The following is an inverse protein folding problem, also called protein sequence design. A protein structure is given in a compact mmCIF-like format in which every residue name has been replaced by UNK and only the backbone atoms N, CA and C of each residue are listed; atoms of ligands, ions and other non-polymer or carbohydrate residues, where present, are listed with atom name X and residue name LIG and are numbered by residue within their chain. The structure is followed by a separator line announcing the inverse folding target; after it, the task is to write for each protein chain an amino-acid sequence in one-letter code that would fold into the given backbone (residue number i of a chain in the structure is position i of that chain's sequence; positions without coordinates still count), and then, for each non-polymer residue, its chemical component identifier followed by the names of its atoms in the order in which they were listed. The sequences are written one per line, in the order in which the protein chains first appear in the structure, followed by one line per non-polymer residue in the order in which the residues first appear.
data_IF_744862933329
#
_entry.id   IF_744862933329
#
_cell.length_a   1.000
_cell.length_b   1.000
_cell.length_c   1.000
_cell.angle_alpha   90.00
_cell.angle_beta   90.00
_cell.angle_gamma   90.00
#
_symmetry.space_group_name_H-M   'P 1'
#
loop_
_entity.id
_entity.type
_entity.pdbx_description
1 polymer ?
#
# COMPACT_ATOMS: atom_id res chain seq x y z
N UNK A 1 16.93 -1.57 -1.01
CA UNK A 1 16.02 -1.27 -2.22
C UNK A 1 16.68 -0.86 -3.65
N UNK A 2 16.76 -1.72 -4.68
CA UNK A 2 17.43 -1.28 -5.76
C UNK A 2 16.38 -1.49 -6.49
N UNK A 3 14.96 -0.46 -6.66
CA UNK A 3 13.55 -0.97 -7.67
C UNK A 3 14.06 -0.16 -8.36
N UNK A 4 15.17 0.67 -8.94
CA UNK A 4 15.07 1.82 -10.09
C UNK A 4 15.02 1.15 -11.26
N UNK A 5 14.36 0.07 -11.68
CA UNK A 5 14.03 -0.14 -13.08
C UNK A 5 13.59 1.28 -13.74
N UNK A 6 14.56 1.92 -14.23
CA UNK A 6 13.69 2.89 -14.56
C UNK A 6 13.29 2.53 -15.98
N UNK A 7 12.26 2.87 -16.07
CA UNK A 7 11.44 2.54 -17.31
C UNK A 7 12.24 2.67 -18.51
N UNK A 8 13.38 3.71 -18.80
CA UNK A 8 13.89 4.15 -19.95
C UNK A 8 15.16 2.66 -19.87
N UNK A 9 15.55 1.89 -18.74
CA UNK A 9 16.20 0.49 -18.82
C UNK A 9 14.89 -0.87 -19.56
N UNK A 10 13.87 -0.60 -19.75
CA UNK A 10 12.96 -1.74 -20.15
C UNK A 10 12.72 -1.10 -21.47
N UNK A 11 12.61 -0.01 -21.89
CA UNK A 11 12.21 0.61 -22.83
C UNK A 11 13.69 0.37 -23.57
N UNK A 12 14.74 0.82 -23.53
CA UNK A 12 15.87 0.93 -24.12
C UNK A 12 16.10 -1.12 -24.30
N UNK A 13 16.02 -2.01 -23.68
CA UNK A 13 15.61 -3.71 -23.70
C UNK A 13 15.18 -3.82 -25.02
N UNK A 14 13.67 -3.05 -25.00
CA UNK A 14 13.12 -3.43 -26.00
C UNK A 14 12.97 -3.18 -27.36
N UNK A 15 13.66 -2.00 -26.97
CA UNK A 15 14.20 -0.86 -28.63
C UNK A 15 15.12 -1.57 -29.13
N UNK A 16 16.62 -1.77 -28.15
CA UNK A 16 17.83 -2.65 -29.01
C UNK A 16 17.06 -3.89 -29.21
N UNK A 17 16.35 -5.08 -28.80
CA UNK A 17 15.91 -6.42 -29.42
C UNK A 17 15.40 -6.16 -30.77
N UNK A 18 14.41 -4.81 -30.57
CA UNK A 18 13.51 -5.25 -32.22
C UNK A 18 14.82 -4.27 -32.83
N UNK A 19 15.79 -3.34 -32.53
CA UNK A 19 16.57 -2.65 -33.79
C UNK A 19 17.16 -4.26 -33.72
N UNK A 20 18.08 -4.67 -32.80
CA UNK A 20 18.86 -5.85 -33.51
C UNK A 20 18.22 -6.88 -34.30
N UNK A 21 16.97 -7.35 -34.44
CA UNK A 21 16.20 -8.35 -35.32
C UNK A 21 16.25 -7.86 -36.29
N UNK A 22 15.62 -6.24 -36.13
CA UNK A 22 15.38 -5.62 -37.53
C UNK A 22 16.57 -5.32 -38.43
N UNK A 23 18.10 -5.06 -37.87
CA UNK A 23 18.88 -4.73 -38.26
C UNK A 23 19.39 -6.55 -39.17
N UNK A 24 19.38 -7.29 -38.10
CA UNK A 24 19.45 -8.80 -38.96
C UNK A 24 18.20 -8.96 -40.24
N UNK A 25 17.31 -8.69 -40.18
CA UNK A 25 16.24 -8.85 -41.40
C UNK A 25 16.77 -8.05 -42.29
N UNK A 26 17.11 -7.02 -42.55
CA UNK A 26 17.85 -5.87 -43.46
C UNK A 26 18.87 -6.42 -43.70
N UNK A 27 20.38 -6.52 -43.20
CA UNK A 27 21.50 -7.49 -44.09
C UNK A 27 21.01 -8.79 -44.87
N UNK A 28 20.03 -9.32 -43.75
CA UNK A 28 20.15 -10.97 -44.64
C UNK A 28 19.32 -11.01 -45.92
N UNK A 29 17.87 -9.75 -46.05
CA UNK A 29 17.60 -9.38 -47.28
C UNK A 29 18.46 -8.61 -48.19
N UNK A 30 19.27 -7.85 -48.15
CA UNK A 30 20.05 -7.30 -48.76
C UNK A 30 21.06 -8.30 -49.42
N UNK A 31 21.54 -9.49 -48.19
CA UNK A 31 22.45 -10.86 -48.69
C UNK A 31 21.76 -11.53 -49.91
N UNK A 32 20.41 -11.50 -49.82
CA UNK A 32 19.80 -12.49 -50.51
C UNK A 32 19.07 -11.68 -52.19
N UNK A 33 19.04 -10.71 -51.84
CA UNK A 33 18.71 -9.76 -53.03
C UNK A 33 19.57 -8.72 -53.63
N UNK A 34 20.14 -7.93 -53.33
CA UNK A 34 21.01 -7.57 -53.68
C UNK A 34 22.15 -8.38 -54.66
N UNK A 35 22.78 -7.41 -55.52
CA UNK A 35 24.15 -8.46 -56.25
C UNK A 35 25.36 -8.23 -55.67
N UNK A 36 25.86 -8.88 -55.90
CA UNK A 36 27.46 -9.18 -55.07
C UNK A 36 28.11 -8.48 -55.14
N UNK A 37 28.21 -7.34 -56.67
CA UNK A 37 29.06 -6.05 -56.54
C UNK A 37 28.95 -4.86 -55.52
N UNK A 38 27.28 -5.08 -55.20
CA UNK A 38 26.78 -3.53 -54.63
C UNK A 38 27.19 -4.25 -53.33
N UNK A 39 27.38 -5.60 -52.48
CA UNK A 39 27.36 -5.86 -51.24
C UNK A 39 28.62 -5.67 -50.61
N UNK A 40 29.37 -6.20 -51.51
CA UNK A 40 31.07 -5.88 -51.23
C UNK A 40 31.31 -4.46 -51.38
N UNK A 41 30.16 -3.57 -51.32
CA UNK A 41 30.28 -1.82 -51.29
C UNK A 41 30.07 -1.26 -49.92
N UNK A 42 30.35 -0.49 -50.26
CA UNK A 42 30.10 0.51 -48.57
C UNK A 42 29.08 0.71 -47.84
N UNK A 43 27.42 -0.12 -48.79
CA UNK A 43 26.45 -0.44 -47.97
C UNK A 43 26.55 -0.92 -46.72
N UNK A 44 27.19 -2.71 -47.83
CA UNK A 44 27.43 -3.87 -46.50
C UNK A 44 27.89 -3.34 -45.60
N UNK A 45 28.92 -2.82 -45.37
CA UNK A 45 29.93 -2.28 -44.86
C UNK A 45 29.12 -1.60 -43.17
N UNK A 46 28.13 -0.65 -44.00
CA UNK A 46 27.15 0.57 -43.25
C UNK A 46 26.69 -0.48 -42.29
N UNK A 47 25.60 -1.59 -42.62
CA UNK A 47 24.85 -1.77 -41.99
C UNK A 47 25.51 -3.36 -41.00
N UNK A 48 26.47 -3.81 -41.44
CA UNK A 48 26.99 -4.34 -40.59
C UNK A 48 27.89 -4.07 -39.23
N UNK A 49 28.02 -2.23 -39.15
CA UNK A 49 28.73 -1.81 -38.25
C UNK A 49 27.19 -1.31 -37.39
N UNK A 50 26.51 -1.14 -38.03
CA UNK A 50 24.57 -0.74 -37.07
C UNK A 50 24.94 -2.07 -36.45
N UNK A 51 24.94 -3.32 -36.60
CA UNK A 51 24.63 -4.34 -36.52
C UNK A 51 25.47 -5.04 -35.29
N UNK A 52 26.60 -4.64 -35.52
CA UNK A 52 28.33 -4.90 -34.29
C UNK A 52 27.81 -3.59 -33.19
N UNK A 53 27.89 -2.40 -33.41
CA UNK A 53 27.21 -1.44 -32.13
C UNK A 53 25.98 -1.69 -31.68
N UNK A 54 24.91 -2.68 -31.91
CA UNK A 54 23.71 -3.13 -31.53
C UNK A 54 24.25 -4.07 -30.35
N UNK A 55 24.91 -5.03 -30.61
CA UNK A 55 24.92 -6.41 -30.39
C UNK A 55 26.46 -5.93 -29.04
N UNK A 56 27.02 -4.79 -28.92
CA UNK A 56 27.59 -4.13 -28.04
C UNK A 56 27.06 -3.62 -27.16
N UNK A 57 26.24 -2.61 -27.83
CA UNK A 57 24.76 -2.18 -26.80
C UNK A 57 24.04 -3.02 -25.91
N UNK A 58 23.60 -4.55 -26.61
CA UNK A 58 23.21 -4.99 -25.85
C UNK A 58 23.94 -5.82 -24.57
N UNK A 59 25.13 -5.92 -25.02
CA UNK A 59 26.09 -6.86 -24.08
C UNK A 59 26.58 -5.42 -23.01
N UNK A 60 26.64 -3.99 -22.95
CA UNK A 60 26.74 -3.21 -22.13
C UNK A 60 25.48 -2.97 -21.55
N UNK A 61 24.25 -3.45 -21.85
CA UNK A 61 23.08 -3.47 -21.27
C UNK A 61 22.89 -4.52 -20.32
N UNK A 62 23.71 -5.62 -20.80
CA UNK A 62 23.97 -6.76 -19.42
C UNK A 62 24.25 -6.66 -18.35
N UNK A 63 25.70 -5.68 -18.67
CA UNK A 63 26.16 -4.93 -17.70
C UNK A 63 25.58 -4.02 -17.01
N UNK A 64 24.45 -4.02 -16.79
CA UNK A 64 23.78 -2.15 -16.58
C UNK A 64 24.85 -1.19 -16.43
N UNK A 65 25.25 -1.08 -17.85
CA UNK A 65 26.11 0.30 -18.05
C UNK A 65 24.55 0.97 -19.52
N UNK A 66 23.60 1.41 -18.40
CA UNK A 66 22.57 1.95 -19.78
C UNK A 66 23.16 2.82 -20.04
N UNK A 67 23.80 4.32 -20.05
CA UNK A 67 24.08 5.36 -20.34
C UNK A 67 25.35 5.01 -21.59
N UNK A 68 26.37 4.25 -21.01
CA UNK A 68 26.76 3.87 -22.43
C UNK A 68 26.43 2.82 -23.25
N UNK A 69 25.16 2.03 -22.96
CA UNK A 69 24.34 0.87 -24.10
C UNK A 69 23.98 2.29 -25.07
N UNK A 70 22.91 2.93 -24.80
CA UNK A 70 22.14 4.13 -25.23
C UNK A 70 23.15 4.99 -26.37
N UNK A 71 24.05 5.30 -26.03
CA UNK A 71 25.24 6.33 -26.69
C UNK A 71 25.50 5.67 -27.74
N UNK A 72 26.60 4.31 -27.58
CA UNK A 72 26.71 3.23 -28.51
C UNK A 72 25.75 2.59 -29.20
N UNK A 73 24.49 2.46 -28.94
CA UNK A 73 23.77 2.37 -29.85
C UNK A 73 22.92 3.25 -31.19
N UNK A 74 23.39 4.49 -30.45
CA UNK A 74 22.64 5.72 -31.15
C UNK A 74 23.69 6.81 -31.74
N UNK A 75 24.92 6.49 -31.46
CA UNK A 75 26.28 7.45 -31.78
C UNK A 75 26.94 7.03 -33.51
N UNK A 76 26.45 5.35 -33.16
CA UNK A 76 27.23 4.68 -34.14
C UNK A 76 26.34 4.60 -35.82
N UNK A 77 25.23 4.33 -35.48
CA UNK A 77 24.12 4.76 -36.38
C UNK A 77 23.86 6.40 -36.71
N UNK A 78 23.93 6.76 -36.04
CA UNK A 78 23.81 8.65 -36.40
C UNK A 78 24.92 8.43 -37.90
N UNK A 79 26.28 8.33 -37.60
CA UNK A 79 27.08 8.50 -37.48
C UNK A 79 26.96 7.72 -39.01
N UNK A 80 26.57 6.92 -39.24
CA UNK A 80 26.81 5.80 -40.51
C UNK A 80 25.51 6.63 -41.67
N UNK A 81 24.62 6.88 -40.90
CA UNK A 81 22.91 7.76 -41.52
C UNK A 81 23.81 9.20 -42.15
N UNK A 82 24.40 10.13 -41.57
CA UNK A 82 25.21 11.07 -41.93
C UNK A 82 26.05 10.97 -43.52
N UNK A 83 26.84 9.85 -42.96
CA UNK A 83 27.62 9.38 -43.72
C UNK A 83 26.99 8.93 -44.70
N UNK A 84 26.13 8.20 -44.92
CA UNK A 84 25.16 7.47 -46.39
C UNK A 84 24.30 9.10 -46.89
N UNK A 85 24.22 9.78 -45.60
CA UNK A 85 23.66 11.00 -46.37
C UNK A 85 24.52 11.85 -47.51
N UNK A 86 26.06 11.83 -47.23
CA UNK A 86 27.24 12.82 -47.62
C UNK A 86 27.09 12.03 -48.87
N UNK A 87 27.06 10.70 -49.02
CA UNK A 87 28.09 9.68 -50.23
C UNK A 87 27.18 8.95 -51.11
N UNK A 88 26.40 8.80 -50.56
CA UNK A 88 25.02 7.98 -51.19
C UNK A 88 23.47 9.16 -51.62
N UNK A 89 23.67 9.28 -53.18
CA UNK A 89 22.93 10.08 -53.68
C UNK A 89 21.64 9.40 -53.27
N UNK A 90 20.85 8.18 -53.43
CA UNK A 90 19.79 7.68 -53.10
C UNK A 90 18.72 7.42 -52.18
N UNK A 91 20.09 7.29 -51.03
CA UNK A 91 19.43 7.21 -49.33
C UNK A 91 18.80 8.51 -48.55
N UNK A 92 19.12 9.75 -49.11
CA UNK A 92 18.91 10.99 -48.40
C UNK A 92 17.45 11.03 -47.70
N UNK A 93 16.62 11.07 -47.93
CA UNK A 93 15.22 11.20 -47.72
C UNK A 93 15.09 10.20 -46.39
N UNK A 94 15.71 8.96 -47.09
CA UNK A 94 15.19 7.84 -45.57
C UNK A 94 16.47 7.96 -45.14
N UNK A 95 17.50 8.13 -44.80
CA UNK A 95 18.76 8.64 -44.26
C UNK A 95 18.46 9.27 -42.81
N UNK A 96 17.96 10.88 -43.69
CA UNK A 96 17.45 11.83 -42.83
C UNK A 96 15.98 11.86 -41.64
N UNK A 97 15.11 10.75 -42.53
CA UNK A 97 14.04 10.35 -41.55
C UNK A 97 14.07 9.04 -40.11
N UNK A 98 15.77 8.34 -40.67
CA UNK A 98 15.96 7.99 -39.49
C UNK A 98 16.55 8.42 -38.76
N UNK A 99 17.22 9.35 -38.78
CA UNK A 99 17.80 10.11 -37.84
C UNK A 99 16.99 11.23 -36.91
N UNK A 100 15.86 11.33 -37.39
CA UNK A 100 14.71 11.89 -36.37
C UNK A 100 14.26 10.59 -35.61
N UNK A 101 14.27 9.70 -36.10
CA UNK A 101 13.79 8.55 -35.26
C UNK A 101 15.37 7.92 -34.15
N UNK A 102 16.05 8.35 -34.18
CA UNK A 102 17.23 8.33 -33.92
C UNK A 102 17.16 9.08 -32.29
N UNK A 103 16.91 10.29 -33.26
CA UNK A 103 16.65 11.54 -32.30
C UNK A 103 15.66 11.84 -31.25
N UNK A 104 14.37 11.13 -31.55
CA UNK A 104 13.62 10.46 -30.67
C UNK A 104 13.68 9.75 -29.17
N UNK A 105 14.81 8.68 -30.19
CA UNK A 105 15.34 7.75 -29.16
C UNK A 105 16.23 8.61 -28.08
N UNK A 106 17.32 9.06 -28.39
CA UNK A 106 18.01 9.86 -27.64
C UNK A 106 16.91 11.20 -26.56
N UNK A 107 15.69 12.01 -26.99
CA UNK A 107 14.83 12.14 -26.26
C UNK A 107 14.34 11.47 -24.94
N UNK A 108 13.92 9.97 -24.98
CA UNK A 108 13.57 9.24 -24.19
C UNK A 108 14.27 8.87 -23.70
N UNK A 109 15.56 8.29 -23.97
CA UNK A 109 16.47 7.39 -23.26
C UNK A 109 17.49 7.84 -22.60
N UNK A 110 17.66 9.08 -22.63
CA UNK A 110 18.85 9.82 -22.15
C UNK A 110 18.20 10.86 -21.29
N UNK A 111 19.26 11.29 -20.41
CA UNK A 111 18.62 12.66 -19.65
C UNK A 111 19.60 13.63 -18.67
N UNK A 112 19.30 14.66 -18.25
CA UNK A 112 20.39 15.71 -18.12
C UNK A 112 21.25 16.40 -19.46
N UNK A 113 22.46 16.41 -18.79
CA UNK A 113 23.29 16.79 -19.93
C UNK A 113 23.95 15.88 -21.14
N UNK A 114 23.96 14.52 -20.94
CA UNK A 114 24.10 13.68 -21.76
C UNK A 114 23.40 13.55 -23.04
N UNK A 115 22.32 13.70 -22.64
CA UNK A 115 20.57 14.21 -23.75
C UNK A 115 20.65 15.50 -24.82
N UNK A 116 21.58 16.62 -23.81
CA UNK A 116 21.76 18.15 -24.31
C UNK A 116 23.23 17.65 -25.56
N UNK A 117 24.40 17.32 -24.77
CA UNK A 117 25.30 16.56 -25.90
C UNK A 117 24.73 15.56 -27.11
N UNK A 118 24.03 14.57 -26.96
CA UNK A 118 23.85 14.16 -27.79
C UNK A 118 22.64 14.84 -29.04
N UNK A 119 21.51 15.63 -28.56
CA UNK A 119 21.09 16.59 -29.40
C UNK A 119 22.14 17.23 -30.10
N UNK A 120 23.16 18.07 -29.34
CA UNK A 120 24.17 18.96 -30.35
C UNK A 120 24.72 18.39 -31.38
N UNK A 121 25.32 16.66 -30.82
CA UNK A 121 25.85 16.27 -31.64
C UNK A 121 25.37 16.06 -33.24
N UNK A 122 23.70 15.50 -32.96
CA UNK A 122 22.37 15.00 -34.27
C UNK A 122 22.69 17.00 -34.86
N UNK A 123 22.25 17.81 -34.35
CA UNK A 123 22.55 19.41 -34.88
C UNK A 123 23.97 19.47 -35.69
N UNK A 124 25.06 19.03 -35.08
CA UNK A 124 25.95 19.61 -35.96
C UNK A 124 26.24 18.54 -37.05
N UNK A 125 25.62 17.21 -37.16
CA UNK A 125 25.80 15.90 -38.22
C UNK A 125 24.15 16.97 -39.17
N UNK A 126 23.46 16.96 -39.18
CA UNK A 126 22.38 17.52 -39.79
C UNK A 126 22.97 19.25 -40.35
N UNK A 127 23.88 19.86 -39.66
CA UNK A 127 24.15 20.75 -40.59
C UNK A 127 25.44 20.51 -41.43
N UNK A 128 26.47 19.92 -41.47
CA UNK A 128 27.32 18.78 -42.27
C UNK A 128 27.01 18.66 -43.34
N UNK A 129 25.39 17.66 -43.31
CA UNK A 129 24.98 16.99 -44.15
C UNK A 129 24.20 17.87 -45.09
N UNK A 130 23.40 19.37 -44.70
CA UNK A 130 23.44 20.39 -45.53
C UNK A 130 24.26 21.01 -45.92
N UNK A 131 25.42 21.29 -45.42
CA UNK A 131 26.39 21.87 -45.88
C UNK A 131 27.40 21.57 -47.51
N UNK A 132 27.47 20.20 -47.55
CA UNK A 132 27.91 19.38 -48.33
C UNK A 132 26.84 19.29 -49.39
N UNK A 133 25.31 18.85 -49.17
CA UNK A 133 24.29 19.19 -50.27
C UNK A 133 23.98 20.20 -50.66
N UNK A 134 24.34 21.19 -49.83
CA UNK A 134 24.34 22.43 -50.67
C UNK A 134 25.36 22.94 -51.66
N UNK A 135 26.59 22.77 -51.54
CA UNK A 135 27.57 22.72 -52.19
C UNK A 135 27.32 22.08 -53.75
N UNK A 136 26.79 21.08 -53.57
CA UNK A 136 26.57 19.94 -54.27
C UNK A 136 25.29 19.35 -54.66
N UNK A 137 24.51 20.06 -55.34
CA UNK A 137 23.12 19.66 -55.40
C UNK A 137 22.79 18.82 -56.43
N UNK A 138 23.65 19.18 -57.59
CA UNK A 138 23.31 18.46 -58.99
C UNK A 138 23.52 17.23 -58.58
N UNK A 139 24.66 16.82 -57.48
CA UNK A 139 25.15 15.31 -57.28
C UNK A 139 24.05 14.46 -56.50
N UNK A 140 23.07 15.53 -55.66
CA UNK A 140 22.05 14.92 -54.92
C UNK A 140 20.64 14.93 -55.40
N UNK A 141 20.44 14.66 -56.96
CA UNK A 141 19.25 14.76 -58.08
C UNK A 141 18.70 15.72 -57.52
N UNK A 142 19.13 17.50 -56.80
CA UNK A 142 18.20 18.09 -56.78
C UNK A 142 18.54 19.15 -57.90
N UNK A 143 17.41 20.20 -58.63
CA UNK A 143 17.77 20.35 -59.80
C UNK A 143 17.97 22.54 -59.61
N UNK A 144 18.30 22.65 -57.99
CA UNK A 144 18.42 24.06 -57.87
C UNK A 144 18.68 23.69 -56.24
N UNK A 145 19.69 24.59 -55.68
CA UNK A 145 19.65 24.63 -54.41
C UNK A 145 18.74 25.44 -53.19
N UNK A 146 17.12 25.58 -54.15
CA UNK A 146 16.27 26.18 -53.18
C UNK A 146 15.90 24.72 -52.65
N UNK A 147 15.44 23.92 -53.43
CA UNK A 147 15.16 22.35 -52.85
C UNK A 147 16.29 21.29 -51.94
N UNK A 148 16.98 21.78 -52.12
CA UNK A 148 18.16 21.27 -51.21
C UNK A 148 17.89 22.24 -49.82
N UNK A 149 17.29 23.50 -49.74
CA UNK A 149 17.21 24.44 -48.83
C UNK A 149 15.94 24.16 -47.79
N UNK A 150 14.79 23.36 -48.73
CA UNK A 150 13.32 23.32 -48.08
C UNK A 150 13.55 22.10 -47.43
N UNK A 151 14.50 20.89 -48.13
CA UNK A 151 14.24 19.87 -47.14
C UNK A 151 14.95 20.16 -45.95
N UNK A 152 16.00 20.88 -46.01
CA UNK A 152 16.93 20.91 -44.68
C UNK A 152 16.17 21.58 -43.58
N UNK A 153 15.30 22.52 -43.64
CA UNK A 153 14.15 23.37 -43.23
C UNK A 153 13.46 22.10 -42.64
N UNK A 154 12.14 21.71 -43.83
CA UNK A 154 11.58 20.84 -43.18
C UNK A 154 12.11 19.60 -42.30
N UNK A 155 13.33 18.91 -42.39
CA UNK A 155 14.00 18.12 -41.44
C UNK A 155 14.39 18.36 -40.10
N UNK A 156 14.91 19.84 -40.26
CA UNK A 156 15.55 20.50 -39.14
C UNK A 156 14.54 20.90 -38.00
N UNK A 157 13.22 21.75 -38.53
CA UNK A 157 11.78 22.03 -38.11
C UNK A 157 11.76 20.74 -37.77
N UNK A 158 10.91 19.35 -38.35
CA UNK A 158 10.70 18.46 -37.87
C UNK A 158 11.73 17.74 -36.64
N UNK A 159 12.89 17.64 -36.63
CA UNK A 159 13.28 17.12 -35.39
C UNK A 159 13.38 17.96 -34.12
N UNK A 160 13.27 18.94 -34.26
CA UNK A 160 13.23 20.55 -32.90
C UNK A 160 11.46 19.78 -32.99
N UNK A 161 10.57 19.72 -33.16
CA UNK A 161 9.53 19.74 -33.17
C UNK A 161 8.92 18.04 -32.36
N UNK A 162 10.04 17.18 -32.76
CA UNK A 162 9.90 15.82 -32.39
C UNK A 162 10.65 15.94 -31.20
N UNK A 163 12.15 16.67 -31.36
CA UNK A 163 12.78 16.33 -30.03
C UNK A 163 12.48 16.98 -28.57
N UNK A 164 11.39 18.71 -28.78
CA UNK A 164 10.84 19.24 -27.88
C UNK A 164 9.82 18.43 -27.55
N UNK A 165 8.79 17.90 -28.71
CA UNK A 165 7.15 16.95 -27.93
C UNK A 165 7.90 16.00 -27.31
N UNK A 166 8.92 15.25 -27.39
CA UNK A 166 9.45 13.68 -26.76
C UNK A 166 9.93 14.01 -25.38
N UNK A 167 10.51 15.26 -25.15
CA UNK A 167 11.31 15.83 -23.88
C UNK A 167 10.04 16.42 -22.85
N UNK A 168 9.02 16.97 -23.54
CA UNK A 168 8.01 17.88 -22.23
C UNK A 168 6.96 16.15 -21.73
N UNK A 169 6.77 15.17 -23.12
CA UNK A 169 6.27 14.13 -22.60
C UNK A 169 6.89 13.21 -21.59
N UNK A 170 8.53 13.01 -21.18
CA UNK A 170 8.94 12.55 -20.66
C UNK A 170 8.76 13.30 -19.56
N UNK A 171 9.27 14.20 -19.38
CA UNK A 171 9.07 15.02 -18.32
C UNK A 171 7.97 15.14 -17.69
N UNK A 172 6.89 15.05 -18.07
CA UNK A 172 5.23 15.10 -17.74
C UNK A 172 5.05 13.88 -17.04
N UNK A 173 5.57 12.40 -17.92
CA UNK A 173 5.54 10.89 -17.41
C UNK A 173 6.37 10.89 -16.15
N UNK A 174 7.96 11.54 -15.89
CA UNK A 174 8.23 11.42 -15.04
C UNK A 174 7.67 11.86 -13.21
N UNK A 175 7.15 13.31 -13.97
CA UNK A 175 6.56 14.03 -12.65
C UNK A 175 5.48 12.98 -12.01
N UNK A 176 4.46 12.20 -13.20
CA UNK A 176 3.33 11.65 -12.60
C UNK A 176 3.92 10.61 -11.99
N UNK A 177 5.18 9.48 -12.39
CA UNK A 177 5.51 8.65 -11.50
C UNK A 177 5.97 8.88 -10.44
N UNK A 178 6.41 9.69 -10.45
CA UNK A 178 7.16 10.66 -8.83
C UNK A 178 5.87 10.57 -7.92
N UNK A 179 4.73 10.71 -8.21
CA UNK A 179 4.08 11.15 -7.48
C UNK A 179 2.90 10.28 -6.88
N UNK A 180 3.16 9.51 -8.11
CA UNK A 180 1.98 7.57 -8.21
C UNK A 180 2.84 7.09 -6.74
N UNK A 181 4.64 6.84 -7.14
CA UNK A 181 5.45 6.29 -6.24
C UNK A 181 5.27 6.98 -4.55
N UNK A 182 4.80 8.33 -4.45
CA UNK A 182 4.89 9.01 -3.02
C UNK A 182 3.15 8.29 -2.47
N UNK A 183 1.88 8.57 -3.38
CA UNK A 183 0.81 8.45 -3.13
C UNK A 183 0.56 6.63 -2.70
N UNK A 184 1.04 5.89 -3.11
CA UNK A 184 1.41 4.53 -2.76
C UNK A 184 2.23 4.43 -1.49
N UNK A 185 3.16 5.16 -1.37
CA UNK A 185 3.90 4.98 -0.04
C UNK A 185 3.39 5.45 1.04
N UNK A 186 2.47 6.65 0.68
CA UNK A 186 1.79 6.80 2.14
C UNK A 186 0.55 5.92 2.12
N UNK A 187 0.02 5.55 1.12
CA UNK A 187 -1.53 3.99 0.85
C UNK A 187 -0.68 3.31 2.17
N UNK A 188 0.36 2.58 1.51
CA UNK A 188 0.85 1.58 2.52
C UNK A 188 1.24 2.29 3.88
N UNK A 189 1.60 2.91 4.53
CA UNK A 189 1.88 3.96 5.73
C UNK A 189 0.55 4.29 6.27
N UNK A 190 -0.17 4.14 5.58
CA UNK A 190 -1.62 4.41 6.46
C UNK A 190 -2.53 2.93 6.96
N UNK A 191 -1.76 2.33 5.45
CA UNK A 191 -3.02 0.72 5.49
C UNK A 191 -2.20 -0.12 7.31
N UNK A 192 -0.62 0.05 7.53
CA UNK A 192 -0.23 -0.11 8.31
C UNK A 192 -0.59 -0.10 9.49
N UNK A 193 -0.67 1.34 9.78
CA UNK A 193 -1.62 2.36 10.96
C UNK A 193 -2.96 2.01 10.80
N UNK A 194 -4.01 1.55 10.17
CA UNK A 194 -4.92 1.10 10.35
C UNK A 194 -4.90 -0.26 10.76
N UNK A 195 -4.02 -1.00 10.33
CA UNK A 195 -4.02 -2.45 10.55
C UNK A 195 -4.22 -2.43 12.33
N UNK A 196 -2.82 -1.64 12.58
CA UNK A 196 -2.32 -1.40 13.99
C UNK A 196 -3.67 -0.79 15.38
N UNK A 197 -4.21 -0.02 14.64
CA UNK A 197 -5.35 0.68 15.30
C UNK A 197 -6.64 -0.33 15.32
N UNK A 198 -7.07 -1.17 14.35
CA UNK A 198 -7.76 -2.33 14.10
C UNK A 198 -7.52 -3.49 15.24
N UNK A 199 -6.19 -3.66 15.49
CA UNK A 199 -5.71 -4.87 16.70
C UNK A 199 -5.87 -4.09 17.94
N UNK A 200 -5.50 -2.90 18.55
CA UNK A 200 -5.88 -2.11 19.48
C UNK A 200 -7.10 -2.23 19.78
N UNK A 201 -8.10 -1.90 19.04
CA UNK A 201 -9.47 -1.85 19.25
C UNK A 201 -10.07 -3.28 19.32
N UNK A 202 -9.71 -4.23 18.98
CA UNK A 202 -10.31 -5.65 19.03
C UNK A 202 -9.24 -6.17 20.98
N UNK A 203 -8.22 -5.70 20.55
CA UNK A 203 -7.87 -5.96 22.12
C UNK A 203 -8.62 -5.32 23.15
N UNK A 204 -9.03 -3.69 23.29
CA UNK A 204 -9.95 -3.27 23.87
C UNK A 204 -11.08 -3.91 24.13
N UNK A 205 -11.50 -4.94 23.09
CA UNK A 205 -12.75 -5.20 23.07
C UNK A 205 -13.12 -6.32 23.73
N UNK A 206 -11.66 -7.14 23.60
CA UNK A 206 -11.93 -8.55 24.31
C UNK A 206 -11.69 -8.06 26.01
N UNK A 207 -10.98 -6.95 26.24
CA UNK A 207 -10.57 -6.25 27.98
C UNK A 207 -12.52 -6.04 28.03
N UNK A 208 -13.06 -5.27 27.40
CA UNK A 208 -14.31 -5.06 27.93
C UNK A 208 -15.15 -5.90 27.99
N UNK A 209 -15.16 -7.28 27.65
CA UNK A 209 -16.05 -8.03 27.26
C UNK A 209 -15.54 -9.00 28.71
N UNK A 210 -14.31 -9.25 28.93
CA UNK A 210 -13.26 -10.12 30.19
C UNK A 210 -14.24 -9.59 31.60
N UNK A 211 -13.86 -7.65 31.20
CA UNK A 211 -14.94 -7.13 32.52
C UNK A 211 -15.90 -7.07 32.54
N UNK A 212 -17.11 -6.77 31.74
CA UNK A 212 -18.24 -7.67 31.53
C UNK A 212 -18.59 -8.51 32.24
N UNK A 213 -18.00 -9.77 31.66
CA UNK A 213 -18.50 -10.66 32.29
C UNK A 213 -18.11 -10.59 33.71
N UNK A 214 -16.80 -10.62 33.94
CA UNK A 214 -16.42 -10.40 35.76
C UNK A 214 -17.22 -9.55 36.34
N UNK A 215 -18.05 -8.31 35.81
CA UNK A 215 -18.71 -7.73 37.01
C UNK A 215 -20.07 -8.08 36.37
N UNK A 216 -20.78 -8.99 35.89
CA UNK A 216 -21.92 -9.72 35.54
C UNK A 216 -21.98 -10.88 37.23
N UNK A 217 -20.90 -11.52 37.05
CA UNK A 217 -20.45 -12.41 38.27
C UNK A 217 -20.41 -12.06 39.31
N UNK A 218 -19.67 -10.80 39.45
CA UNK A 218 -20.21 -10.04 40.76
C UNK A 218 -21.35 -9.83 41.17
N UNK A 219 -22.60 -9.35 40.54
CA UNK A 219 -23.59 -8.74 40.54
C UNK A 219 -24.74 -9.73 41.06
N UNK A 220 -24.15 -10.55 39.89
CA UNK A 220 -24.53 -12.19 40.37
C UNK A 220 -24.55 -12.76 41.98
N UNK A 221 -23.53 -12.97 41.98
CA UNK A 221 -22.94 -13.49 43.60
C UNK A 221 -23.65 -12.42 44.53
N UNK A 222 -23.62 -11.19 44.52
CA UNK A 222 -24.10 -10.15 45.36
C UNK A 222 -25.49 -9.87 45.43
N UNK A 223 -26.40 -10.25 44.28
CA UNK A 223 -27.93 -10.15 44.30
C UNK A 223 -28.17 -11.90 44.99
N UNK A 224 -27.22 -13.23 44.54
CA UNK A 224 -28.02 -14.35 45.34
C UNK A 224 -27.35 -13.88 46.71
N UNK A 225 -26.53 -13.29 47.30
CA UNK A 225 -26.16 -12.76 48.57
C UNK A 225 -26.91 -12.06 49.61
N UNK A 226 -27.33 -10.81 48.75
CA UNK A 226 -28.84 -10.27 49.22
C UNK A 226 -30.23 -11.04 49.14
N UNK A 227 -30.20 -11.89 48.21
CA UNK A 227 -31.32 -12.41 48.11
C UNK A 227 -31.49 -13.49 49.48
N UNK A 228 -30.54 -14.06 49.87
CA UNK A 228 -30.70 -15.46 51.29
C UNK A 228 -30.76 -14.24 52.30
N UNK A 229 -30.17 -13.17 52.29
CA UNK A 229 -29.97 -12.18 53.37
C UNK A 229 -31.16 -11.74 53.62
N UNK A 230 -32.12 -11.45 52.75
CA UNK A 230 -33.57 -10.73 52.71
C UNK A 230 -34.75 -11.97 53.00
N UNK A 231 -34.31 -12.84 52.58
CA UNK A 231 -35.20 -14.52 52.97
C UNK A 231 -34.93 -14.77 54.25
N UNK A 232 -33.73 -14.92 54.82
CA UNK A 232 -33.87 -14.90 56.49
C UNK A 232 -34.34 -14.15 56.94
N UNK A 233 -33.45 -12.68 57.05
CA UNK A 233 -34.30 -11.24 57.68
C UNK A 233 -36.05 -11.85 57.93
N UNK A 234 -36.57 -12.20 56.39
CA UNK A 234 -38.14 -12.31 56.91
C UNK A 234 -38.61 -13.61 57.76
N UNK A 235 -38.15 -14.36 57.66
CA UNK A 235 -38.19 -16.06 58.79
C UNK A 235 -37.86 -15.20 59.42
N UNK A 236 -36.80 -14.43 60.34
CA UNK A 236 -36.54 -13.74 61.36
C UNK A 236 -37.69 -13.22 61.91
N UNK A 237 -38.32 -11.99 61.06
CA UNK A 237 -38.93 -11.12 61.64
C UNK A 237 -40.59 -12.26 61.94
N UNK A 238 -40.88 -12.92 61.10
CA UNK A 238 -42.03 -13.72 61.45
C UNK A 238 -41.90 -14.25 62.55
N UNK A 239 -40.64 -15.11 62.60
CA UNK A 239 -40.35 -15.66 64.38
C UNK A 239 -40.77 -14.95 65.53
N UNK A 240 -39.65 -13.89 65.33
CA UNK A 240 -40.70 -12.72 65.72
C UNK A 240 -41.34 -12.35 66.71
N UNK A 241 -42.21 -12.28 65.42
CA UNK A 241 -43.63 -11.56 65.68
C UNK A 241 -44.02 -12.65 66.13
N UNK A 242 -44.65 -13.97 65.84
CA UNK A 242 -45.72 -14.99 66.08
C UNK A 242 -45.22 -15.59 67.22
N UNK A 243 -43.94 -16.17 67.19
CA UNK A 243 -43.25 -17.12 68.02
C UNK A 243 -42.60 -16.51 69.67
N UNK A 244 -42.30 -15.25 69.23
CA UNK A 244 -42.04 -14.78 70.74
C UNK A 244 -43.03 -13.54 70.94
N UNK A 245 -43.29 -12.51 70.73
CA UNK A 245 -44.53 -11.46 71.03
C UNK A 245 -45.35 -12.06 71.13
N UNK A 246 -45.88 -13.69 71.09
CA UNK A 246 -47.36 -14.02 71.02
C UNK A 246 -47.33 -14.92 72.80
N UNK A 247 -46.52 -15.61 73.14
CA UNK A 247 -46.50 -15.86 74.88
C UNK A 247 -46.17 -14.72 75.12
N UNK A 248 -45.08 -13.89 74.78
CA UNK A 248 -44.76 -12.68 75.60
C UNK A 248 -45.82 -11.72 75.77
N UNK A 249 -47.23 -11.67 74.80
CA UNK A 249 -48.26 -10.86 74.88
C UNK A 249 -49.21 -11.65 76.39
N UNK A 250 -49.32 -13.25 75.74
CA UNK A 250 -49.79 -13.79 76.88
C UNK A 250 -49.30 -13.81 77.99
N UNK A 251 -48.21 -13.56 78.37
CA UNK A 251 -47.56 -13.46 80.04
C UNK A 251 -47.96 -12.45 80.46
N UNK A 252 -47.86 -10.68 79.72
CA UNK A 252 -48.50 -9.79 80.00
C UNK A 252 -50.01 -9.28 80.39
N UNK A 253 -50.53 -10.67 79.68
CA UNK A 253 -51.90 -10.83 79.57
C UNK A 253 -52.38 -11.79 81.34
N UNK A 254 -51.44 -12.30 81.92
CA UNK A 254 -51.62 -13.32 82.78
C UNK A 254 -51.41 -12.08 83.83
N UNK A 255 -50.34 -11.61 83.58
CA UNK A 255 -49.72 -10.59 84.72
C UNK A 255 -50.83 -9.41 85.10
N UNK A 256 -51.76 -9.12 84.30
CA UNK A 256 -52.72 -7.82 84.30
C UNK A 256 -54.02 -8.78 84.54
N UNK A 257 -54.13 -9.74 84.91
CA UNK A 257 -55.32 -10.93 85.15
C UNK A 257 -54.90 -10.80 86.48
N UNK A 258 -53.74 -11.09 87.15
CA UNK A 258 -53.48 -11.07 88.47
C UNK A 258 -53.25 -10.10 89.17
N UNK A 259 -53.58 -8.68 88.67
CA UNK A 259 -53.70 -7.47 89.02
C UNK A 259 -55.33 -7.21 89.22
N UNK A 260 -55.89 -7.30 88.74
CA UNK A 260 -57.80 -7.01 88.74
C UNK A 260 -58.07 -7.72 89.19
N UNK A 261 -58.33 -9.03 89.62
CA UNK A 261 -59.23 -10.18 90.16
C UNK A 261 -59.09 -10.08 91.41
N UNK A 262 -59.71 -9.98 92.76
CA UNK A 262 -60.12 -10.02 94.19
C UNK A 262 -59.96 -11.56 94.10
N UNK A 263 -60.33 -12.36 93.79
CA UNK A 263 -60.25 -14.41 94.22
C UNK A 263 -58.92 -14.72 93.09
N UNK A 264 -58.08 -14.88 93.72
CA UNK A 264 -57.32 -15.27 92.13
C UNK A 264 -56.68 -16.29 92.61
N UNK A 265 -56.48 -17.28 91.58
CA UNK A 265 -55.50 -18.32 91.59
C UNK A 265 -54.47 -18.15 91.51
N UNK A 266 -53.44 -18.19 92.34
CA UNK A 266 -52.06 -17.19 91.94
C UNK A 266 -51.30 -18.67 91.44
N UNK A 267 -51.49 -20.41 92.20
CA UNK A 267 -50.82 -21.30 91.77
C UNK A 267 -50.62 -21.46 90.21
N UNK A 268 -52.25 -21.41 89.87
CA UNK A 268 -52.72 -21.72 88.06
C UNK A 268 -51.67 -20.43 87.14
N UNK A 269 -51.72 -19.49 87.79
CA UNK A 269 -51.45 -18.12 86.77
C UNK A 269 -49.96 -18.24 87.01
N UNK A 270 -49.11 -18.54 88.48
CA UNK A 270 -47.88 -18.75 87.73
C UNK A 270 -46.83 -19.66 87.14
N UNK A 271 -47.83 -21.27 87.04
CA UNK A 271 -47.98 -22.14 86.54
C UNK A 271 -48.46 -21.75 85.14
N UNK A 272 -49.17 -20.88 83.70
CA UNK A 272 -49.33 -20.62 83.16
C UNK A 272 -48.27 -19.76 82.37
N UNK A 273 -47.78 -18.72 83.62
CA UNK A 273 -46.73 -17.73 83.47
C UNK A 273 -45.18 -18.51 83.08
N UNK A 274 -44.94 -19.53 84.04
CA UNK A 274 -43.70 -20.33 83.69
C UNK A 274 -43.67 -21.36 82.33
N UNK A 275 -44.97 -22.19 82.02
CA UNK A 275 -45.31 -22.51 80.97
C UNK A 275 -45.09 -21.48 79.62
N UNK A 276 -45.54 -20.47 79.36
CA UNK A 276 -45.37 -19.29 78.48
C UNK A 276 -43.82 -18.83 78.34
N UNK A 277 -43.11 -18.84 79.94
CA UNK A 277 -41.46 -18.10 79.72
C UNK A 277 -40.70 -19.29 78.85
N UNK A 278 -41.10 -20.73 79.76
CA UNK A 278 -40.48 -21.54 78.70
C UNK A 278 -40.33 -21.58 77.32
N UNK A 279 -42.05 -21.63 76.87
CA UNK A 279 -42.21 -21.32 75.23
C UNK A 279 -41.10 -20.82 74.61
N UNK A 280 -40.98 -19.24 75.13
CA UNK A 280 -40.01 -18.28 74.59
C UNK A 280 -38.60 -18.71 75.14
N UNK A 281 -38.46 -18.84 75.91
CA UNK A 281 -37.12 -19.44 75.77
C UNK A 281 -36.28 -20.58 74.77
N UNK A 282 -37.45 -21.32 74.60
CA UNK A 282 -37.16 -22.73 73.59
C UNK A 282 -37.21 -21.77 72.25
N UNK A 283 -38.39 -21.07 71.97
CA UNK A 283 -38.10 -20.51 70.85
C UNK A 283 -36.80 -19.47 70.52
N UNK A 284 -36.34 -19.02 71.20
CA UNK A 284 -35.07 -18.12 71.45
C UNK A 284 -33.94 -18.57 71.26
N UNK A 285 -34.05 -20.33 71.69
CA UNK A 285 -33.14 -21.12 71.63
C UNK A 285 -33.06 -21.72 70.05
N UNK A 286 -34.24 -21.85 69.59
CA UNK A 286 -34.13 -22.30 68.45
C UNK A 286 -33.61 -20.95 67.44
N UNK A 287 -34.32 -19.42 67.67
CA UNK A 287 -33.72 -18.07 66.64
C UNK A 287 -32.27 -18.17 67.01
N UNK A 288 -31.75 -18.70 68.31
CA UNK A 288 -30.55 -18.06 68.22
C UNK A 288 -29.72 -18.86 67.87
N UNK A 289 -29.85 -19.92 67.66
CA UNK A 289 -28.92 -21.73 67.07
C UNK A 289 -29.04 -21.19 65.37
N UNK A 290 -30.26 -20.91 64.82
CA UNK A 290 -30.56 -20.65 63.30
C UNK A 290 -29.55 -19.75 63.36
N UNK A 291 -29.52 -18.25 64.11
CA UNK A 291 -28.64 -17.05 63.92
C UNK A 291 -27.22 -17.37 63.83
N UNK A 292 -26.94 -18.66 64.86
CA UNK A 292 -25.00 -19.49 64.91
C UNK A 292 -24.93 -19.93 63.59
N UNK A 293 -25.70 -20.50 62.99
CA UNK A 293 -26.07 -21.69 61.70
C UNK A 293 -25.94 -20.68 60.66
N UNK A 294 -26.95 -19.58 60.74
CA UNK A 294 -27.10 -18.39 59.47
C UNK A 294 -25.76 -17.60 59.15
N UNK A 295 -25.52 -17.24 60.48
CA UNK A 295 -23.93 -16.65 60.49
C UNK A 295 -22.39 -17.19 59.75
N UNK A 296 -22.50 -17.99 59.72
CA UNK A 296 -21.40 -18.98 59.04
C UNK A 296 -21.38 -19.24 57.58
N UNK A 297 -22.72 -19.08 57.32
CA UNK A 297 -22.95 -18.70 55.69
C UNK A 297 -22.50 -17.50 55.36
N UNK A 298 -22.63 -16.70 56.30
CA UNK A 298 -22.47 -14.75 55.80
C UNK A 298 -21.57 -14.26 56.34
N UNK A 299 -20.13 -15.34 56.36
CA UNK A 299 -18.72 -14.59 56.52
C UNK A 299 -17.76 -15.69 54.92
#
# INVERSE_FOLDING_TARGET
MKSDRRIEAYFLKIILRISFIGTILITLFDFIFKPESIMRGIDGIVDFMILVSLAVALLLSAKNKYNASVIVSTSIPLLTLFYSSIFSVQATTASMAAVIAVGFSISILLDGIRRKLMHLYVVIGLSTVFFFQFQNPTLYLKPNTGEVVTMFVVYFTAYFIITYSAGAFKDKYDSIHSELSLINKELIEKSIKMELQNKELIESENQMNEINAHLEQIVEERTNNVKSKNAYLVKYAFANAHHVRGPLARILGLLQLAKMQSDVDYPFLFDQIEKQSHEIDDVLKTINKELEEGQDIFF
#
